data_IF_658232026640
#
_entry.id   IF_658232026640
#
_cell.length_a   1.000
_cell.length_b   1.000
_cell.length_c   1.000
_cell.angle_alpha   90.00
_cell.angle_beta   90.00
_cell.angle_gamma   90.00
#
_symmetry.space_group_name_H-M   'P 1'
#
loop_
_entity.id
_entity.type
_entity.pdbx_description
1 polymer ?
#
# COMPACT_ATOMS: atom_id res chain seq x y z
N UNK A 1 0.23 -28.42 18.98
CA UNK A 1 -0.56 -27.62 19.74
C UNK A 1 -1.24 -26.80 18.49
N UNK A 2 -2.34 -27.27 18.72
CA UNK A 2 -3.66 -27.04 17.28
C UNK A 2 -3.44 -25.91 16.66
N UNK A 3 -3.24 -25.90 15.47
CA UNK A 3 -3.64 -25.16 14.09
C UNK A 3 -4.98 -24.94 14.17
N UNK A 4 -6.11 -24.13 14.61
CA UNK A 4 -7.31 -23.81 14.80
C UNK A 4 -7.26 -23.15 13.69
N UNK A 5 -7.10 -22.91 12.03
CA UNK A 5 -7.39 -22.17 10.89
C UNK A 5 -8.68 -22.82 11.01
N UNK A 6 -9.84 -21.70 11.41
CA UNK A 6 -11.01 -21.35 11.40
C UNK A 6 -11.49 -20.85 10.33
N UNK A 7 -12.01 -22.18 10.33
CA UNK A 7 -12.95 -22.31 8.31
C UNK A 7 -13.78 -21.21 7.95
N UNK A 8 -13.01 -19.65 7.66
CA UNK A 8 -13.06 -18.41 7.59
C UNK A 8 -12.25 -17.79 6.37
N UNK A 9 -11.75 -18.55 5.44
CA UNK A 9 -10.97 -18.38 4.58
C UNK A 9 -11.87 -18.34 3.41
N UNK A 10 -11.63 -17.59 2.67
CA UNK A 10 -12.25 -17.60 1.29
C UNK A 10 -11.45 -18.65 0.30
N UNK A 11 -11.95 -19.22 -0.43
CA UNK A 11 -11.15 -20.20 -1.65
C UNK A 11 -10.43 -18.97 -2.72
N UNK A 12 -9.13 -19.54 -2.47
CA UNK A 12 -8.02 -18.68 -3.58
C UNK A 12 -8.87 -18.69 -4.92
N UNK A 13 -9.30 -19.35 -5.14
CA UNK A 13 -10.10 -19.10 -6.63
C UNK A 13 -10.92 -18.23 -6.48
N UNK A 14 -11.95 -18.30 -5.24
CA UNK A 14 -12.60 -17.08 -5.23
C UNK A 14 -12.49 -15.84 -5.20
N UNK A 15 -11.55 -15.56 -4.62
CA UNK A 15 -10.88 -14.46 -4.06
C UNK A 15 -9.62 -13.79 -5.40
N UNK A 16 -9.02 -14.52 -6.14
CA UNK A 16 -8.34 -14.68 -7.11
C UNK A 16 -9.73 -13.90 -8.59
N UNK A 17 -10.64 -14.52 -8.30
CA UNK A 17 -11.55 -14.44 -9.09
C UNK A 17 -12.27 -12.79 -9.39
N UNK A 18 -12.32 -12.75 -8.27
CA UNK A 18 -13.27 -11.33 -7.66
C UNK A 18 -11.61 -10.50 -7.84
N UNK A 19 -10.87 -10.60 -7.84
CA UNK A 19 -9.49 -9.48 -7.53
C UNK A 19 -9.40 -9.18 -9.14
N UNK A 20 -9.37 -10.45 -9.79
CA UNK A 20 -9.30 -9.78 -11.37
C UNK A 20 -10.43 -9.41 -11.89
N UNK A 21 -11.85 -9.39 -11.96
CA UNK A 21 -12.68 -8.54 -11.84
C UNK A 21 -12.62 -7.11 -11.20
N UNK A 22 -12.24 -6.57 -10.20
CA UNK A 22 -12.33 -5.44 -10.54
C UNK A 22 -10.55 -4.78 -11.07
N UNK A 23 -9.81 -5.85 -11.56
CA UNK A 23 -8.75 -5.92 -11.91
C UNK A 23 -9.39 -5.66 -13.51
N UNK A 24 -10.33 -6.04 -13.63
CA UNK A 24 -10.80 -5.65 -15.47
C UNK A 24 -11.94 -3.99 -15.38
N UNK A 25 -12.59 -3.99 -13.95
CA UNK A 25 -13.26 -3.15 -13.98
C UNK A 25 -12.57 -1.41 -13.81
N UNK A 26 -11.20 -1.88 -13.29
CA UNK A 26 -10.30 -0.67 -12.95
C UNK A 26 -9.83 -0.35 -14.70
N UNK A 27 -9.44 -1.10 -15.55
CA UNK A 27 -8.90 -1.10 -16.81
C UNK A 27 -9.86 -0.42 -17.41
N UNK A 28 -11.27 -0.89 -17.57
CA UNK A 28 -12.82 -0.53 -18.21
C UNK A 28 -13.72 0.73 -18.03
N UNK A 29 -13.15 1.10 -16.63
CA UNK A 29 -13.54 2.77 -15.71
C UNK A 29 -12.61 3.39 -16.12
N UNK A 30 -11.48 3.09 -15.81
CA UNK A 30 -10.30 4.15 -14.97
C UNK A 30 -9.28 4.32 -16.11
N UNK A 31 -9.54 3.21 -17.35
CA UNK A 31 -8.37 3.31 -18.36
C UNK A 31 -6.69 2.86 -17.65
N UNK A 32 -6.55 2.36 -15.64
CA UNK A 32 -5.67 2.35 -15.84
C UNK A 32 -5.52 0.73 -14.88
N UNK A 33 -4.41 0.37 -14.72
CA UNK A 33 -4.15 -0.81 -14.01
C UNK A 33 -3.43 -0.38 -12.67
N UNK A 34 -3.94 -1.86 -11.83
CA UNK A 34 -3.56 -1.53 -10.30
C UNK A 34 -1.62 -1.24 -10.53
N UNK A 35 -1.30 -0.11 -9.44
CA UNK A 35 -0.35 0.10 -8.72
C UNK A 35 -0.34 0.85 -7.70
N UNK A 36 0.68 0.37 -7.06
CA UNK A 36 0.86 1.53 -5.84
C UNK A 36 2.42 2.43 -5.66
N UNK A 37 3.25 1.99 -6.41
CA UNK A 37 4.72 2.66 -6.12
C UNK A 37 4.51 4.09 -6.93
N UNK A 38 3.99 4.52 -7.86
CA UNK A 38 4.27 6.35 -8.22
C UNK A 38 2.83 6.83 -7.47
N UNK A 39 2.36 6.35 -6.48
CA UNK A 39 1.44 6.61 -5.32
C UNK A 39 2.61 7.28 -4.33
N UNK A 40 3.63 7.09 -4.09
CA UNK A 40 4.47 7.24 -2.71
C UNK A 40 5.43 7.94 -3.28
N UNK A 41 6.00 8.16 -4.17
CA UNK A 41 6.89 9.47 -5.37
C UNK A 41 6.09 10.50 -5.14
N UNK A 42 4.82 10.00 -5.76
CA UNK A 42 3.81 11.61 -5.93
C UNK A 42 3.51 12.51 -4.75
N UNK A 43 3.11 11.42 -3.48
CA UNK A 43 2.90 12.01 -2.45
C UNK A 43 3.89 12.48 -1.69
N UNK A 44 5.61 12.10 -1.69
CA UNK A 44 6.26 12.91 -1.60
C UNK A 44 6.69 14.64 -2.58
N UNK A 45 6.70 14.02 -3.45
CA UNK A 45 6.46 15.18 -4.36
C UNK A 45 5.51 16.21 -4.17
N UNK A 46 3.99 15.84 -3.73
CA UNK A 46 3.89 16.73 -3.07
C UNK A 46 3.52 17.43 -1.65
N UNK A 47 4.36 16.70 -1.07
CA UNK A 47 4.98 17.11 0.57
C UNK A 47 5.92 18.45 -0.11
N UNK A 48 6.51 18.28 -1.02
CA UNK A 48 7.86 18.77 -1.16
C UNK A 48 7.74 20.01 -2.13
N UNK A 49 6.38 20.10 -2.46
CA UNK A 49 5.92 20.99 -3.05
C UNK A 49 5.32 21.97 -1.97
N UNK A 50 5.33 21.29 -0.72
CA UNK A 50 4.63 22.17 0.28
C UNK A 50 5.57 23.29 1.19
N UNK A 51 6.99 22.54 1.34
CA UNK A 51 7.96 23.02 2.40
C UNK A 51 8.79 24.24 1.39
N UNK A 52 8.77 24.43 -0.25
CA UNK A 52 9.07 24.82 -0.87
C UNK A 52 8.54 25.66 -1.72
N UNK A 53 7.84 26.86 -1.53
CA UNK A 53 6.76 27.66 -2.56
C UNK A 53 8.02 28.84 -2.83
N UNK A 54 8.97 29.16 -2.63
CA UNK A 54 9.87 30.12 -2.86
C UNK A 54 10.46 29.85 -3.99
N UNK A 55 10.80 28.57 -4.71
CA UNK A 55 11.68 28.14 -5.91
C UNK A 55 10.85 27.91 -6.68
N UNK A 56 9.47 27.82 -7.19
CA UNK A 56 8.10 27.11 -7.42
C UNK A 56 8.29 28.46 -8.84
N UNK A 57 7.69 29.23 -8.60
CA UNK A 57 7.51 30.38 -9.45
C UNK A 57 8.06 31.00 -10.48
N UNK A 58 9.10 30.09 -10.98
CA UNK A 58 10.17 30.29 -12.07
C UNK A 58 10.23 29.51 -13.22
N UNK A 59 9.70 28.12 -12.85
CA UNK A 59 9.63 26.89 -14.08
C UNK A 59 8.33 26.54 -14.27
N UNK A 60 8.09 26.58 -15.72
CA UNK A 60 7.27 25.84 -16.53
C UNK A 60 6.89 24.32 -16.07
N UNK A 61 7.41 23.75 -15.36
CA UNK A 61 7.19 22.52 -14.99
C UNK A 61 6.02 22.32 -14.26
N UNK A 62 5.91 22.92 -13.48
CA UNK A 62 5.07 23.29 -12.45
C UNK A 62 3.40 23.40 -12.78
N UNK A 63 3.42 24.49 -13.98
CA UNK A 63 1.96 25.02 -14.14
C UNK A 63 1.12 24.06 -14.98
N UNK A 64 1.96 23.19 -15.43
CA UNK A 64 1.61 21.20 -16.29
C UNK A 64 0.87 20.01 -14.98
N UNK A 65 1.48 20.37 -14.25
CA UNK A 65 1.65 19.50 -12.78
C UNK A 65 0.53 19.88 -11.43
N UNK A 66 -0.54 20.19 -11.99
CA UNK A 66 -1.55 20.06 -10.92
C UNK A 66 -1.63 19.14 -9.98
N UNK A 67 -1.57 19.09 -8.70
CA UNK A 67 -1.74 18.01 -7.78
C UNK A 67 -3.11 17.17 -7.40
N UNK A 68 -3.93 16.96 -8.61
CA UNK A 68 -4.56 16.11 -9.02
C UNK A 68 -4.72 14.88 -7.91
N UNK A 69 -5.94 14.72 -7.33
CA UNK A 69 -5.77 13.53 -6.41
C UNK A 69 -5.95 12.28 -7.83
N UNK A 70 -4.68 12.20 -8.03
CA UNK A 70 -4.88 10.84 -9.73
C UNK A 70 -5.68 9.74 -8.95
N UNK A 71 -6.13 9.26 -10.17
CA UNK A 71 -6.92 7.65 -9.61
C UNK A 71 -6.43 6.42 -8.55
N UNK A 72 -4.63 6.42 -8.98
CA UNK A 72 -3.94 5.57 -8.03
C UNK A 72 -4.11 6.05 -6.46
N UNK A 73 -4.29 7.99 -6.61
CA UNK A 73 -4.10 7.35 -5.01
C UNK A 73 -5.55 7.19 -4.48
N UNK A 74 -6.83 7.96 -4.77
CA UNK A 74 -7.46 6.60 -4.57
C UNK A 74 -8.08 5.50 -4.21
N UNK A 75 -7.38 4.87 -5.49
CA UNK A 75 -7.10 2.82 -5.19
C UNK A 75 -5.87 2.92 -3.75
N UNK A 76 -5.50 3.06 -3.47
CA UNK A 76 -4.70 3.25 -2.57
C UNK A 76 -5.46 3.59 -1.22
N UNK A 77 -6.17 4.48 -0.95
CA UNK A 77 -7.05 5.33 -0.15
C UNK A 77 -8.21 4.09 0.56
N UNK A 78 -8.91 3.35 -1.10
CA UNK A 78 -9.93 2.99 -0.98
C UNK A 78 -9.49 0.97 -0.67
N UNK A 79 -8.32 0.71 -0.83
CA UNK A 79 -7.62 -0.16 -0.29
C UNK A 79 -7.15 -0.47 1.29
N UNK A 80 -7.01 0.72 1.95
CA UNK A 80 -6.96 0.78 3.05
C UNK A 80 -8.00 1.09 3.61
N UNK A 81 -8.98 1.82 3.32
CA UNK A 81 -10.22 2.08 4.32
C UNK A 81 -11.15 0.62 3.77
N UNK A 82 -11.36 -0.19 2.81
CA UNK A 82 -12.29 -1.20 2.23
C UNK A 82 -11.46 -2.53 3.47
N UNK A 83 -9.87 -2.47 3.27
CA UNK A 83 -9.19 -4.00 4.10
C UNK A 83 -9.61 -3.46 5.46
N UNK A 84 -9.88 -2.23 6.54
CA UNK A 84 -9.78 -1.80 7.42
C UNK A 84 -11.09 -1.86 7.66
N UNK A 85 -12.60 -1.94 6.92
CA UNK A 85 -13.48 -1.98 7.18
C UNK A 85 -14.16 -3.73 6.80
N UNK A 86 -13.52 -4.36 6.44
CA UNK A 86 -13.29 -5.94 6.00
C UNK A 86 -12.78 -6.55 7.61
N UNK A 87 -11.42 -5.89 7.78
CA UNK A 87 -10.83 -6.56 9.52
C UNK A 87 -11.69 -6.58 10.34
N UNK A 88 -12.71 -4.92 10.42
CA UNK A 88 -13.91 -4.77 11.77
C UNK A 88 -14.92 -5.74 11.66
N UNK A 89 -15.19 -6.22 10.23
CA UNK A 89 -16.82 -6.87 10.07
C UNK A 89 -16.26 -8.28 10.08
N UNK A 90 -14.90 -8.53 9.79
CA UNK A 90 -14.91 -9.87 10.11
C UNK A 90 -14.32 -10.41 11.67
N UNK A 91 -14.33 -9.26 12.18
CA UNK A 91 -14.00 -9.16 14.09
C UNK A 91 -11.69 -9.97 13.87
N UNK A 92 -11.34 -9.68 12.52
CA UNK A 92 -9.79 -9.86 12.74
C UNK A 92 -8.82 -8.74 12.76
N UNK A 93 -10.11 -7.66 12.99
CA UNK A 93 -8.60 -6.02 13.81
C UNK A 93 -7.98 -6.88 15.18
N UNK A 94 -6.71 -6.82 14.72
CA UNK A 94 -5.67 -7.00 15.92
C UNK A 94 -4.44 -5.99 16.07
N UNK A 95 -4.36 -5.38 16.61
CA UNK A 95 -3.04 -4.41 17.11
C UNK A 95 -1.62 -4.87 17.36
N UNK A 96 -0.58 -5.85 16.28
CA UNK A 96 0.03 -6.41 16.98
C UNK A 96 1.38 -6.33 16.60
N UNK A 97 2.25 -5.31 17.64
CA UNK A 97 3.37 -4.46 17.44
C UNK A 97 4.51 -5.56 16.60
N UNK A 98 4.74 -7.13 17.09
CA UNK A 98 4.97 -7.76 16.83
C UNK A 98 4.59 -9.31 16.19
N UNK A 99 4.49 -9.49 15.17
CA UNK A 99 3.79 -11.22 14.66
C UNK A 99 4.40 -12.22 15.32
N UNK A 100 3.43 -13.50 15.57
CA UNK A 100 3.97 -14.31 16.56
C UNK A 100 5.87 -15.01 15.49
N UNK A 101 5.24 -15.46 14.08
CA UNK A 101 6.01 -15.23 12.80
C UNK A 101 7.74 -14.85 13.45
N UNK A 102 7.23 -13.47 13.59
CA UNK A 102 9.14 -12.89 13.81
C UNK A 102 9.49 -13.18 15.70
N UNK A 103 8.28 -13.33 16.55
CA UNK A 103 8.71 -13.51 17.79
C UNK A 103 9.36 -14.83 17.98
N UNK A 104 8.61 -16.08 17.71
CA UNK A 104 9.52 -17.11 17.57
C UNK A 104 10.88 -17.45 16.94
N UNK A 105 10.83 -16.64 15.65
CA UNK A 105 12.40 -16.52 15.41
C UNK A 105 13.55 -15.52 15.76
N UNK A 106 13.06 -14.02 16.29
CA UNK A 106 13.87 -13.21 16.04
C UNK A 106 13.40 -12.33 17.92
N UNK A 107 12.59 -13.16 18.48
CA UNK A 107 12.10 -12.47 20.35
C UNK A 107 11.46 -11.68 19.61
N UNK A 108 10.74 -11.30 20.72
CA UNK A 108 9.15 -10.13 21.07
C UNK A 108 9.86 -8.30 20.95
N UNK A 109 11.01 -8.17 20.45
CA UNK A 109 11.25 -6.97 20.63
C UNK A 109 10.67 -6.10 19.72
N UNK A 110 9.76 -5.25 19.81
CA UNK A 110 9.24 -4.12 18.36
C UNK A 110 10.32 -3.42 18.01
N UNK A 111 11.71 -2.75 18.43
CA UNK A 111 12.40 -2.26 18.08
C UNK A 111 13.00 -2.85 16.73
N UNK A 112 13.74 -3.95 17.04
CA UNK A 112 14.21 -4.94 16.12
C UNK A 112 13.62 -5.51 14.78
N UNK A 113 12.04 -5.65 15.17
CA UNK A 113 11.39 -5.70 13.84
C UNK A 113 10.96 -4.67 13.28
N UNK A 114 11.08 -3.19 13.62
CA UNK A 114 10.72 -1.90 13.61
C UNK A 114 12.08 -1.82 12.21
N UNK A 115 13.12 -1.86 13.00
CA UNK A 115 14.37 -1.57 11.74
C UNK A 115 14.33 -2.38 11.16
N UNK A 116 14.00 -3.60 10.89
CA UNK A 116 14.35 -4.85 9.90
C UNK A 116 13.55 -4.60 9.45
N UNK A 117 12.20 -4.44 9.08
CA UNK A 117 10.53 -4.14 8.70
C UNK A 117 10.90 -3.08 7.46
N UNK A 118 11.70 -1.81 8.26
CA UNK A 118 11.81 -0.31 7.77
C UNK A 118 13.38 -0.97 6.59
N UNK A 119 14.40 -1.59 6.72
CA UNK A 119 15.32 -1.87 5.93
C UNK A 119 14.84 -2.73 4.67
N UNK A 120 14.18 -3.73 5.09
CA UNK A 120 13.09 -4.32 3.89
C UNK A 120 12.29 -3.66 3.13
N UNK A 121 11.59 -2.55 4.01
CA UNK A 121 10.79 -1.56 3.06
C UNK A 121 11.58 -0.89 2.04
N UNK A 122 13.24 -0.32 2.38
CA UNK A 122 13.93 0.50 1.35
C UNK A 122 14.08 -0.78 0.26
N UNK A 123 14.72 -1.68 0.79
CA UNK A 123 15.05 -2.79 -0.33
C UNK A 123 13.82 -3.06 -1.50
N UNK A 124 12.78 -3.35 -1.18
CA UNK A 124 11.31 -3.30 -1.56
C UNK A 124 10.83 -2.41 -2.70
N UNK A 125 10.94 -1.09 -2.21
CA UNK A 125 10.58 0.24 -2.94
C UNK A 125 11.85 0.16 -4.10
N UNK A 126 13.40 0.16 -3.32
CA UNK A 126 13.96 0.39 -4.48
C UNK A 126 14.28 -0.74 -5.88
N UNK A 127 13.50 -2.45 -5.58
CA UNK A 127 13.53 -3.08 -6.33
C UNK A 127 12.27 -2.99 -7.38
N UNK A 128 11.05 -2.49 -6.86
CA UNK A 128 9.34 -1.87 -7.58
C UNK A 128 9.99 -1.15 -8.28
N UNK A 129 11.02 -0.15 -8.06
CA UNK A 129 11.61 0.91 -9.29
C UNK A 129 12.33 0.79 -10.07
N UNK A 130 13.58 -0.51 -9.92
CA UNK A 130 13.67 -1.67 -10.74
C UNK A 130 13.11 -2.06 -11.57
N UNK A 131 12.03 -2.54 -11.47
CA UNK A 131 10.89 -3.41 -11.81
C UNK A 131 9.77 -2.75 -12.94
N UNK A 132 10.28 -1.59 -13.11
CA UNK A 132 9.22 -0.16 -13.45
C UNK A 132 7.51 -0.62 -12.70
N UNK A 133 7.54 -1.45 -11.61
CA UNK A 133 5.97 -1.72 -11.07
C UNK A 133 6.06 -0.87 -9.72
#
# INVERSE_FOLDING_TARGET
MSDETNNRSWSPYLAGALSGLVLILSVWVAGKYFGASTTFVRSVGMIEQTFRSEAVATMDYFVKTTPKIDWQWTFVVGILIGSFIAAMASGTFKLKAVPPMWESRFGASPAKRGVVAFCGGIVAMFGARLADG
#
